data_IF_605069542635
#
_entry.id   IF_605069542635
#
_cell.length_a   1.000
_cell.length_b   1.000
_cell.length_c   1.000
_cell.angle_alpha   90.00
_cell.angle_beta   90.00
_cell.angle_gamma   90.00
#
_symmetry.space_group_name_H-M   'P 1'
#
loop_
_entity.id
_entity.type
_entity.pdbx_description
1 polymer ?
#
# COMPACT_ATOMS: atom_id res chain seq x y z
N UNK A 1 -1.70 7.99 -30.72
CA UNK A 1 -2.04 8.18 -29.38
C UNK A 1 -2.74 7.23 -28.50
N UNK A 2 -1.34 6.33 -28.08
CA UNK A 2 -1.79 5.27 -26.90
C UNK A 2 -2.34 5.59 -25.66
N UNK A 3 -3.27 4.77 -25.40
CA UNK A 3 -3.80 5.11 -24.18
C UNK A 3 -3.07 4.55 -23.05
N UNK A 4 -3.21 5.26 -21.61
CA UNK A 4 -2.80 4.69 -20.40
C UNK A 4 -4.07 3.43 -20.50
N UNK A 5 -3.14 2.40 -20.15
CA UNK A 5 -3.99 1.41 -19.16
C UNK A 5 -3.59 1.30 -17.54
N UNK A 6 -4.41 0.89 -16.91
CA UNK A 6 -4.21 0.78 -15.82
C UNK A 6 -4.73 -0.77 -15.44
N UNK A 7 -3.84 -1.76 -14.52
CA UNK A 7 -4.34 -2.95 -14.03
C UNK A 7 -4.31 -3.20 -12.74
N UNK A 8 -5.19 -3.36 -12.13
CA UNK A 8 -5.33 -3.73 -10.91
C UNK A 8 -5.35 -5.28 -10.16
N UNK A 9 -4.68 -5.55 -9.37
CA UNK A 9 -3.87 -7.02 -8.72
C UNK A 9 -4.79 -6.94 -7.65
N UNK A 10 -5.31 -8.55 -7.88
CA UNK A 10 -5.28 -8.69 -5.89
C UNK A 10 -4.44 -9.45 -5.70
N UNK A 11 -3.85 -9.57 -4.38
CA UNK A 11 -3.09 -10.20 -4.00
C UNK A 11 -3.64 -10.84 -2.31
N UNK A 12 -4.03 -12.50 -2.43
CA UNK A 12 -4.23 -13.33 -1.37
C UNK A 12 -3.30 -14.09 -0.43
N UNK A 13 -2.93 -13.67 1.04
CA UNK A 13 -2.50 -14.17 1.62
C UNK A 13 -3.10 -14.06 3.28
N UNK A 14 -1.94 -14.90 4.09
CA UNK A 14 -2.09 -14.49 5.52
C UNK A 14 -1.18 -13.71 6.17
N UNK A 15 -1.25 -12.22 7.18
CA UNK A 15 -0.38 -11.56 7.36
C UNK A 15 0.68 -11.87 8.40
N UNK A 16 1.79 -11.59 7.88
CA UNK A 16 3.05 -11.90 8.63
C UNK A 16 3.37 -10.93 9.89
N UNK A 17 3.11 -10.02 9.13
CA UNK A 17 3.64 -8.55 9.63
C UNK A 17 2.88 -7.32 9.27
N UNK A 18 2.49 -6.62 10.35
CA UNK A 18 1.71 -5.62 10.40
C UNK A 18 2.25 -4.11 10.52
N UNK A 19 2.31 -3.05 9.45
CA UNK A 19 2.47 -1.57 10.45
C UNK A 19 1.79 -0.78 9.83
N UNK A 20 0.36 -0.47 10.58
CA UNK A 20 -0.62 -0.12 10.25
C UNK A 20 -0.99 0.99 11.28
N UNK A 21 -1.64 2.61 11.11
CA UNK A 21 -1.99 3.08 11.67
C UNK A 21 -3.21 2.77 12.46
N UNK A 22 -3.62 3.53 13.79
CA UNK A 22 -3.42 4.66 14.41
C UNK A 22 -1.39 4.27 14.52
N UNK A 23 -0.57 5.36 14.13
CA UNK A 23 0.65 4.78 14.84
C UNK A 23 0.84 5.56 16.14
N UNK A 24 2.09 5.41 17.31
CA UNK A 24 2.03 5.51 18.50
C UNK A 24 2.38 6.52 18.92
N UNK A 25 2.05 7.81 19.74
CA UNK A 25 2.50 9.06 20.04
C UNK A 25 3.85 9.41 19.98
N UNK A 26 4.88 8.71 20.04
CA UNK A 26 6.15 8.97 20.37
C UNK A 26 6.87 9.26 18.91
N UNK A 27 6.46 8.33 18.15
CA UNK A 27 7.07 8.90 16.36
C UNK A 27 7.34 10.64 17.01
N UNK A 28 8.64 10.82 16.66
CA UNK A 28 9.10 12.10 16.80
C UNK A 28 8.60 12.41 15.48
N UNK A 29 8.26 13.72 15.35
CA UNK A 29 7.73 14.80 14.09
C UNK A 29 8.96 15.39 13.26
N UNK A 30 9.76 14.79 13.25
CA UNK A 30 10.88 15.82 12.00
C UNK A 30 10.40 15.30 10.74
N UNK A 31 10.70 16.11 10.03
CA UNK A 31 10.08 15.60 8.16
C UNK A 31 10.79 14.64 8.40
N UNK A 32 12.11 14.30 8.31
CA UNK A 32 12.93 13.65 7.69
C UNK A 32 11.82 12.06 8.16
N UNK A 33 11.30 11.42 8.85
CA UNK A 33 10.37 10.44 9.86
C UNK A 33 9.30 10.49 8.83
N UNK A 34 8.52 11.34 8.98
CA UNK A 34 7.23 11.67 8.60
C UNK A 34 7.15 11.09 6.71
N UNK A 35 8.86 12.16 5.75
CA UNK A 35 8.28 11.76 4.86
C UNK A 35 8.93 10.42 4.75
N UNK A 36 9.42 9.57 5.62
CA UNK A 36 9.85 8.09 5.03
C UNK A 36 8.24 7.40 5.93
N UNK A 37 7.54 7.96 6.40
CA UNK A 37 6.87 7.20 6.74
C UNK A 37 5.75 5.92 6.04
N UNK A 38 5.56 4.88 6.12
CA UNK A 38 4.66 4.06 5.34
C UNK A 38 3.98 3.17 6.24
N UNK A 39 2.89 2.93 5.92
CA UNK A 39 1.41 1.88 6.18
C UNK A 39 1.51 0.74 4.93
N UNK A 40 1.83 -0.36 5.75
CA UNK A 40 1.88 -1.39 5.08
C UNK A 40 1.93 -2.72 5.41
N UNK A 41 1.83 -3.94 5.05
CA UNK A 41 1.72 -5.09 5.78
C UNK A 41 2.62 -6.35 4.86
N UNK A 42 2.82 -7.49 5.84
CA UNK A 42 3.53 -8.92 5.11
C UNK A 42 2.42 -9.71 5.22
N UNK A 43 2.67 -10.19 4.10
CA UNK A 43 1.37 -11.49 3.44
C UNK A 43 2.77 -12.97 3.55
N UNK A 44 2.06 -13.66 3.74
CA UNK A 44 2.75 -15.09 3.03
C UNK A 44 1.48 -16.14 3.27
N UNK A 45 1.73 -17.38 2.07
CA UNK A 45 1.01 -18.45 1.71
C UNK A 45 0.92 -19.82 2.67
N UNK A 46 2.07 -19.60 3.68
CA UNK A 46 2.57 -21.00 4.85
C UNK A 46 2.23 -22.23 3.86
N UNK A 47 3.19 -22.03 2.68
CA UNK A 47 3.36 -22.90 1.56
C UNK A 47 2.32 -23.57 0.38
N UNK A 48 1.46 -22.48 1.10
CA UNK A 48 0.30 -22.61 -0.55
C UNK A 48 0.72 -22.62 -1.54
N UNK A 49 0.45 -23.82 -2.84
CA UNK A 49 0.78 -23.79 -4.21
C UNK A 49 0.55 -22.63 -4.87
N UNK A 50 -0.33 -21.85 -4.40
CA UNK A 50 -1.09 -20.68 -5.34
C UNK A 50 -0.90 -19.50 -5.06
N UNK A 51 0.24 -19.22 -3.80
CA UNK A 51 0.69 -18.45 -3.09
C UNK A 51 1.78 -18.47 -3.62
N UNK A 52 2.67 -19.47 -3.90
CA UNK A 52 4.17 -19.65 -4.84
C UNK A 52 3.82 -19.41 -6.03
N UNK A 53 2.30 -20.13 -6.76
CA UNK A 53 2.21 -19.25 -8.13
C UNK A 53 2.22 -17.80 -8.25
N UNK A 54 1.55 -17.34 -7.44
CA UNK A 54 1.51 -15.41 -7.51
C UNK A 54 2.79 -15.40 -7.09
N UNK A 55 3.72 -15.61 -6.35
CA UNK A 55 5.10 -15.10 -6.21
C UNK A 55 5.95 -15.14 -8.12
N UNK A 56 5.87 -16.38 -8.31
CA UNK A 56 6.17 -16.83 -9.56
C UNK A 56 6.50 -15.99 -10.40
N UNK A 57 4.51 -15.19 -10.61
CA UNK A 57 3.85 -14.17 -11.65
C UNK A 57 4.55 -12.89 -11.05
N UNK A 58 4.84 -12.91 -10.17
CA UNK A 58 5.63 -11.54 -9.90
C UNK A 58 7.04 -11.61 -10.46
N UNK A 59 7.72 -12.17 -9.79
CA UNK A 59 9.13 -12.52 -10.18
C UNK A 59 8.88 -12.09 -11.82
N UNK A 60 8.29 -12.54 -12.38
CA UNK A 60 8.07 -13.29 -14.20
C UNK A 60 7.83 -11.52 -14.63
N UNK A 61 6.90 -11.33 -14.07
CA UNK A 61 6.13 -9.67 -14.43
C UNK A 61 8.02 -8.61 -14.18
N UNK A 62 8.02 -8.84 -13.20
CA UNK A 62 9.42 -8.05 -12.38
C UNK A 62 10.73 -8.23 -14.06
N UNK A 63 11.06 -9.32 -14.19
CA UNK A 63 11.91 -9.90 -15.26
C UNK A 63 11.37 -9.34 -16.60
N UNK A 64 9.96 -8.95 -17.12
CA UNK A 64 9.64 -8.18 -18.31
C UNK A 64 9.89 -6.97 -18.27
N UNK A 65 9.79 -6.14 -17.26
CA UNK A 65 10.27 -4.55 -17.15
C UNK A 65 11.69 -4.39 -16.78
N UNK A 66 12.57 -5.59 -17.09
CA UNK A 66 14.15 -5.08 -16.18
C UNK A 66 14.86 -4.46 -17.17
N UNK A 67 14.88 -4.74 -18.49
CA UNK A 67 14.97 -3.73 -19.27
C UNK A 67 15.14 -2.19 -18.77
N UNK A 68 13.85 -1.68 -18.44
CA UNK A 68 13.56 -0.18 -17.58
C UNK A 68 13.87 0.01 -16.47
N UNK A 69 14.45 -1.23 -15.56
CA UNK A 69 14.95 -0.62 -14.17
C UNK A 69 16.29 -1.44 -14.25
N UNK A 70 17.36 -0.77 -14.93
CA UNK A 70 18.39 -0.85 -15.00
C UNK A 70 18.99 -0.73 -13.45
N UNK A 71 19.66 -2.09 -12.68
CA UNK A 71 20.32 -1.83 -11.53
C UNK A 71 18.39 -2.36 -10.30
N UNK A 72 17.76 -2.66 -10.77
CA UNK A 72 16.33 -3.01 -10.02
C UNK A 72 16.68 -4.62 -9.47
N UNK A 73 16.93 -4.75 -8.25
CA UNK A 73 17.44 -6.12 -7.79
C UNK A 73 16.08 -6.31 -7.22
N UNK A 74 15.70 -7.27 -7.65
CA UNK A 74 13.94 -8.35 -6.73
C UNK A 74 14.89 -8.58 -5.91
N UNK A 75 14.61 -8.66 -4.68
CA UNK A 75 14.92 -9.80 -3.75
C UNK A 75 13.79 -10.73 -3.54
N UNK A 76 14.00 -11.96 -3.92
CA UNK A 76 12.54 -13.22 -3.88
C UNK A 76 12.81 -13.48 -2.22
N UNK A 77 11.60 -13.13 -1.65
CA UNK A 77 11.08 -13.65 -0.26
C UNK A 77 10.25 -14.51 -0.17
N UNK A 78 9.77 -15.74 0.65
CA UNK A 78 8.85 -16.68 0.71
C UNK A 78 7.57 -15.60 1.20
N UNK A 79 7.22 -14.45 0.88
CA UNK A 79 6.42 -13.87 1.50
C UNK A 79 6.36 -12.40 0.61
N UNK A 80 5.05 -11.79 0.61
CA UNK A 80 5.03 -10.37 -0.40
C UNK A 80 5.07 -9.34 0.65
N UNK A 81 5.44 -8.37 0.95
CA UNK A 81 5.65 -7.03 1.59
C UNK A 81 4.49 -5.66 -0.01
N UNK A 82 3.28 -5.04 0.98
CA UNK A 82 2.57 -4.19 0.05
C UNK A 82 3.24 -2.68 1.03
N UNK A 83 3.21 -2.35 0.65
CA UNK A 83 2.97 -0.29 1.65
C UNK A 83 3.18 0.53 0.47
N UNK A 84 2.63 1.64 1.37
CA UNK A 84 2.31 2.80 0.67
C UNK A 84 2.57 3.80 1.85
N UNK A 85 3.31 5.35 1.24
CA UNK A 85 4.00 6.35 1.44
C UNK A 85 2.69 6.89 2.50
N UNK A 86 2.85 7.66 3.67
CA UNK A 86 1.81 9.12 3.87
C UNK A 86 1.87 9.98 2.98
N UNK A 87 3.11 10.67 2.99
CA UNK A 87 3.14 11.57 2.08
C UNK A 87 4.86 11.23 1.14
N UNK A 88 4.38 12.63 0.18
CA UNK A 88 4.66 12.25 -0.99
C UNK A 88 5.69 13.92 -1.10
N UNK A 89 7.01 14.34 -1.55
CA UNK A 89 7.51 15.38 -1.46
C UNK A 89 6.57 16.42 -2.34
N UNK A 90 6.63 17.55 -1.73
CA UNK A 90 5.65 18.40 -2.39
C UNK A 90 6.07 19.08 -4.06
N UNK A 91 7.81 19.06 -4.17
CA UNK A 91 8.37 19.40 -5.40
C UNK A 91 7.71 17.94 -6.33
N UNK A 92 7.42 16.64 -5.45
CA UNK A 92 7.16 15.63 -6.82
C UNK A 92 5.73 15.63 -7.21
N UNK A 93 4.89 16.55 -5.99
CA UNK A 93 3.50 15.96 -6.21
C UNK A 93 2.75 17.43 -7.23
N UNK A 94 3.41 17.90 -8.15
CA UNK A 94 2.99 18.60 -8.79
C UNK A 94 2.01 18.77 -9.57
N UNK A 95 0.81 19.36 -9.17
CA UNK A 95 -0.29 19.15 -9.56
C UNK A 95 -1.73 17.85 -9.15
N UNK A 96 -0.94 17.37 -8.30
CA UNK A 96 -1.91 16.84 -7.27
C UNK A 96 -2.42 17.36 -5.95
N UNK A 97 -4.14 16.95 -5.41
CA UNK A 97 -4.39 17.76 -4.83
C UNK A 97 -4.18 17.30 -3.16
N UNK A 98 -4.16 17.89 -2.44
CA UNK A 98 -4.17 17.14 -0.76
C UNK A 98 -5.41 16.70 -0.64
N UNK A 99 -5.29 15.76 -0.11
CA UNK A 99 -6.59 15.01 0.65
C UNK A 99 -6.40 14.88 2.07
N UNK A 100 -7.28 15.03 2.99
CA UNK A 100 -7.34 14.70 4.33
C UNK A 100 -7.40 13.88 4.91
N UNK A 101 -6.21 13.46 5.70
CA UNK A 101 -6.15 12.21 6.74
C UNK A 101 -7.10 11.82 7.55
N UNK A 102 -7.90 11.05 7.46
CA UNK A 102 -9.21 10.28 8.56
C UNK A 102 -9.20 10.40 9.99
N UNK A 103 -9.95 11.20 10.78
CA UNK A 103 -9.92 10.53 11.70
C UNK A 103 -9.26 9.24 12.56
N UNK A 104 -9.94 7.98 12.15
CA UNK A 104 -9.94 6.48 11.52
C UNK A 104 -8.40 6.30 11.76
N UNK A 105 -7.67 6.88 10.85
CA UNK A 105 -6.08 6.61 10.60
C UNK A 105 -5.23 7.52 11.50
N UNK A 106 -5.67 8.60 11.38
CA UNK A 106 -5.05 9.53 12.57
C UNK A 106 -5.64 9.93 13.61
N UNK A 107 -6.18 10.04 14.68
CA UNK A 107 -7.42 10.07 15.75
C UNK A 107 -6.45 10.75 16.38
N UNK A 108 -4.78 11.32 16.79
CA UNK A 108 -4.19 12.39 17.72
C UNK A 108 -3.75 13.85 17.06
N UNK A 109 -4.09 13.60 15.45
CA UNK A 109 -3.63 14.28 14.54
C UNK A 109 -2.06 14.77 14.53
N UNK A 110 -0.98 13.61 15.01
CA UNK A 110 0.53 13.41 14.65
C UNK A 110 0.39 13.67 13.05
N UNK A 111 -0.31 13.16 12.11
CA UNK A 111 -0.12 13.39 10.50
C UNK A 111 -0.23 14.81 10.43
N UNK A 112 -1.81 15.43 10.66
CA UNK A 112 -2.32 16.64 10.39
C UNK A 112 -1.02 17.68 10.71
N UNK A 113 -0.43 17.50 11.58
CA UNK A 113 0.48 18.24 11.81
C UNK A 113 1.66 18.88 11.47
N UNK A 114 2.01 18.09 10.28
CA UNK A 114 3.18 18.33 8.72
C UNK A 114 3.28 19.56 8.28
N UNK A 115 4.26 19.47 8.17
CA UNK A 115 4.19 20.91 6.97
C UNK A 115 4.06 20.86 5.70
N UNK A 116 3.04 21.44 5.45
CA UNK A 116 2.24 21.39 3.95
C UNK A 116 3.19 21.71 2.88
N UNK A 117 3.84 22.34 3.45
CA UNK A 117 5.38 23.22 2.25
C UNK A 117 6.25 22.18 1.59
N UNK A 118 6.50 20.91 2.47
CA UNK A 118 7.41 20.23 2.03
C UNK A 118 7.02 18.51 2.01
N UNK A 119 5.90 18.37 2.72
CA UNK A 119 5.12 17.15 2.92
C UNK A 119 3.96 17.14 2.25
N UNK A 120 3.07 16.70 1.41
CA UNK A 120 1.76 16.17 1.01
C UNK A 120 1.30 14.77 0.86
N UNK A 121 -0.04 14.91 1.55
CA UNK A 121 -1.18 13.91 1.27
C UNK A 121 -1.98 13.87 0.36
N UNK A 122 -1.99 13.17 -0.64
CA UNK A 122 -2.69 12.92 -1.55
C UNK A 122 -3.32 11.72 -2.07
N UNK A 123 -4.61 11.99 -3.37
CA UNK A 123 -4.85 10.76 -3.09
C UNK A 123 -4.09 9.34 -3.43
N UNK A 124 -3.13 9.53 -4.01
CA UNK A 124 -2.59 8.30 -4.67
C UNK A 124 -0.81 7.57 -2.77
N UNK A 125 -1.58 8.42 -1.84
CA UNK A 125 -1.23 8.27 -0.48
C UNK A 125 -2.11 7.52 0.51
N UNK A 126 -3.23 7.36 -0.19
CA UNK A 126 -4.68 6.83 0.48
C UNK A 126 -4.62 5.53 0.33
N UNK A 127 -4.42 4.99 1.63
CA UNK A 127 -5.17 3.28 1.63
C UNK A 127 -6.47 3.35 2.03
N UNK A 128 -7.05 2.45 1.84
CA UNK A 128 -8.63 1.85 1.66
C UNK A 128 -8.71 0.91 2.48
N UNK A 129 -9.45 0.43 3.94
CA UNK A 129 -9.71 -0.77 4.44
C UNK A 129 -11.21 -1.23 4.35
N UNK A 130 -11.48 -2.62 4.19
CA UNK A 130 -12.60 -3.21 4.12
C UNK A 130 -12.34 -4.42 5.35
N UNK A 131 -13.75 -4.51 5.27
CA UNK A 131 -14.21 -6.39 5.79
C UNK A 131 -15.23 -6.52 4.66
N UNK A 132 -14.71 -7.47 4.27
CA UNK A 132 -15.38 -8.55 3.30
C UNK A 132 -16.68 -9.39 3.78
N UNK A 133 -17.97 -8.79 3.77
CA UNK A 133 -18.80 -9.29 4.29
C UNK A 133 -19.77 -10.21 2.57
N UNK A 134 -19.85 -11.56 2.70
CA UNK A 134 -20.36 -12.24 1.83
C UNK A 134 -22.07 -13.10 2.35
N UNK A 135 -22.92 -12.45 2.06
CA UNK A 135 -24.30 -13.46 2.21
C UNK A 135 -24.55 -13.21 0.88
N UNK A 136 -25.27 -15.10 0.93
CA UNK A 136 -26.68 -15.09 -0.29
C UNK A 136 -25.96 -14.98 -1.71
N UNK A 137 -25.24 -14.37 -1.78
CA UNK A 137 -24.35 -14.25 -3.24
C UNK A 137 -24.20 -12.50 -3.76
N UNK A 138 -24.26 -11.81 -2.50
CA UNK A 138 -23.78 -10.84 -2.48
C UNK A 138 -22.38 -10.33 -1.70
N UNK A 139 -21.32 -10.11 -2.67
CA UNK A 139 -20.08 -9.37 -1.73
C UNK A 139 -20.36 -7.89 -1.47
N UNK A 140 -20.32 -7.75 -0.54
CA UNK A 140 -20.43 -6.39 0.55
C UNK A 140 -18.48 -5.83 1.18
N UNK A 141 -18.09 -4.76 0.39
CA UNK A 141 -16.92 -4.16 1.37
C UNK A 141 -17.26 -2.95 2.26
N UNK A 142 -16.85 -3.49 3.31
CA UNK A 142 -17.89 -2.54 4.57
C UNK A 142 -16.18 -1.66 4.92
N UNK A 143 -16.16 -0.44 5.11
CA UNK A 143 -15.20 0.35 5.33
C UNK A 143 -14.76 0.44 6.71
N UNK A 144 -13.62 0.10 6.70
CA UNK A 144 -12.99 -0.30 8.91
C UNK A 144 -11.80 0.70 8.47
N UNK A 145 -11.92 0.58 10.11
CA UNK A 145 -10.54 0.74 10.58
C UNK A 145 -9.38 0.36 10.12
N UNK A 146 -8.29 0.92 10.53
CA UNK A 146 -6.95 0.27 9.79
C UNK A 146 -6.79 -1.06 11.25
N UNK A 147 -6.79 -0.04 12.52
CA UNK A 147 -6.69 -0.81 13.42
C UNK A 147 -7.33 -2.78 13.99
N UNK A 148 -8.36 -2.55 13.20
CA UNK A 148 -8.47 -4.42 13.10
C UNK A 148 -7.67 -5.32 12.82
N UNK A 149 -6.59 -5.18 11.59
CA UNK A 149 -5.83 -5.63 11.15
C UNK A 149 -4.29 -6.27 12.19
N UNK A 150 -4.77 -7.66 11.83
CA UNK A 150 -3.63 -8.13 13.05
C UNK A 150 -2.63 -9.68 12.14
N UNK A 151 -1.94 -10.10 12.55
CA UNK A 151 -1.04 -10.93 12.61
C UNK A 151 -1.79 -12.10 12.62
N UNK A 152 -1.93 -13.08 11.34
CA UNK A 152 -2.91 -14.46 11.67
C UNK A 152 -3.86 -14.01 10.22
N UNK A 153 -4.49 -12.44 9.90
CA UNK A 153 -5.55 -12.49 9.11
C UNK A 153 -5.23 -12.99 7.76
N UNK A 154 -6.44 -13.56 7.24
CA UNK A 154 -6.23 -14.03 5.57
C UNK A 154 -6.59 -12.39 4.88
N UNK A 155 -6.25 -12.12 4.39
CA UNK A 155 -6.22 -10.40 3.60
C UNK A 155 -6.51 -10.87 2.37
N UNK A 156 -6.85 -10.08 1.34
CA UNK A 156 -6.46 -9.12 -0.08
C UNK A 156 -6.44 -7.65 -0.16
N UNK A 157 -4.64 -7.70 -0.90
CA UNK A 157 -4.22 -6.70 -0.96
C UNK A 157 -4.37 -6.35 -2.68
N UNK A 158 -4.95 -5.08 -2.81
CA UNK A 158 -5.35 -4.89 -4.00
C UNK A 158 -4.66 -3.68 -4.34
N UNK A 159 -3.37 -3.60 -5.85
CA UNK A 159 -2.72 -2.88 -5.83
C UNK A 159 -2.81 -2.55 -7.56
N UNK A 160 -2.52 -1.02 -7.83
CA UNK A 160 -2.42 -0.28 -8.78
C UNK A 160 -1.46 -0.21 -10.24
N UNK A 161 -1.53 -0.90 -11.28
CA UNK A 161 0.10 -0.89 -11.71
C UNK A 161 -0.45 -0.07 -12.87
N UNK A 162 0.02 1.55 -13.25
CA UNK A 162 -0.19 2.18 -14.70
C UNK A 162 0.34 1.87 -15.28
N UNK A 163 0.53 1.66 -16.96
CA UNK A 163 1.57 1.72 -17.70
C UNK A 163 1.04 2.57 -18.87
N UNK A 164 2.59 3.38 -19.15
CA UNK A 164 2.62 4.80 -19.86
C UNK A 164 3.06 4.49 -21.45
N UNK A 165 2.52 4.48 -22.11
CA UNK A 165 2.96 3.77 -23.64
C UNK A 165 4.72 4.94 -23.67
N UNK A 166 5.65 4.70 -24.28
CA UNK A 166 6.70 4.98 -24.80
C UNK A 166 6.58 5.37 -26.06
#
# INVERSE_FOLDING_TARGET
TSDVKEALVGLQGIVCQVSLPPFAEHMGHSLRKLGQLCQGICITGLASPNFKAMLNNLCHTHSLFSRFTPGGRLQVYPTISAGNRFFTPTRLATGLQPVSISKEVDPHGLLKGTDSKHLIHTDDNEVKYYVISRREDKVRYIPTSPIIFQVGDIIEIQVSMVSFPV
#
